data_IF_843018101190
#
_entry.id   IF_843018101190
#
_cell.length_a   1.000
_cell.length_b   1.000
_cell.length_c   1.000
_cell.angle_alpha   90.00
_cell.angle_beta   90.00
_cell.angle_gamma   90.00
#
_symmetry.space_group_name_H-M   'P 1'
#
loop_
_entity.id
_entity.type
_entity.pdbx_description
1 polymer ?
#
# COMPACT_ATOMS: atom_id res chain seq x y z
N UNK A 1 24.33 30.22 48.81
CA UNK A 1 23.44 29.89 49.49
C UNK A 1 22.73 29.11 48.80
N UNK A 2 22.11 28.16 50.04
CA UNK A 2 21.01 27.11 50.33
C UNK A 2 21.27 25.49 49.44
N UNK A 3 21.98 25.57 48.61
CA UNK A 3 22.06 24.26 47.36
C UNK A 3 21.93 23.07 48.45
N UNK A 4 21.10 22.50 48.27
CA UNK A 4 21.39 20.76 49.29
C UNK A 4 21.54 19.55 47.70
N UNK A 5 22.67 18.91 47.81
CA UNK A 5 22.56 18.15 47.10
C UNK A 5 22.40 16.86 46.61
N UNK A 6 21.12 15.93 46.37
CA UNK A 6 20.84 14.66 46.43
C UNK A 6 20.45 14.14 45.21
N UNK A 7 20.66 12.78 44.82
CA UNK A 7 20.54 11.96 43.84
C UNK A 7 21.30 12.99 42.83
N UNK A 8 22.41 13.35 42.54
CA UNK A 8 22.77 13.87 41.03
C UNK A 8 22.39 15.53 40.88
N UNK A 9 21.30 15.86 41.92
CA UNK A 9 21.18 17.42 41.17
C UNK A 9 21.38 18.16 41.92
N UNK A 10 21.43 19.55 42.17
CA UNK A 10 21.46 20.82 43.06
C UNK A 10 20.57 21.39 42.71
N UNK A 11 19.42 21.70 43.79
CA UNK A 11 18.19 21.99 44.41
C UNK A 11 18.38 23.67 44.94
N UNK A 12 17.75 24.92 44.27
CA UNK A 12 17.58 26.01 45.26
C UNK A 12 16.41 26.90 45.29
N UNK A 13 16.32 27.18 46.32
CA UNK A 13 15.03 27.55 46.79
C UNK A 13 14.58 28.73 46.10
N UNK A 14 13.01 29.44 46.36
CA UNK A 14 12.46 30.15 45.02
C UNK A 14 13.63 31.53 45.68
N UNK A 15 13.36 32.00 44.17
CA UNK A 15 14.61 33.22 43.91
C UNK A 15 13.38 34.22 42.83
N UNK A 16 13.64 35.23 43.14
CA UNK A 16 13.09 36.80 42.81
C UNK A 16 13.57 36.42 41.42
N UNK A 17 12.71 37.57 40.31
CA UNK A 17 13.16 37.35 38.68
C UNK A 17 14.13 38.19 38.41
N UNK A 18 14.70 39.19 39.26
CA UNK A 18 15.75 40.35 38.99
C UNK A 18 17.63 39.21 39.42
N UNK A 19 17.32 37.96 40.59
CA UNK A 19 18.22 37.45 40.77
C UNK A 19 18.47 36.31 39.52
N UNK A 20 17.32 36.49 38.71
CA UNK A 20 17.45 34.90 37.67
C UNK A 20 18.58 35.14 36.74
N UNK A 21 18.59 36.35 36.56
CA UNK A 21 19.48 36.88 35.31
C UNK A 21 20.76 36.89 35.70
N UNK A 22 21.63 36.90 36.57
CA UNK A 22 22.65 36.99 36.98
C UNK A 22 22.65 35.55 37.74
N UNK A 23 22.46 34.77 37.48
CA UNK A 23 22.61 33.58 37.38
C UNK A 23 23.15 32.38 36.44
N UNK A 24 24.54 32.76 35.60
CA UNK A 24 25.33 32.02 34.84
C UNK A 24 26.24 31.10 35.13
N UNK A 25 25.73 29.71 35.28
CA UNK A 25 26.97 29.11 35.29
C UNK A 25 27.29 28.37 33.92
N UNK A 26 28.44 28.20 33.26
CA UNK A 26 28.59 27.13 31.94
C UNK A 26 27.83 25.66 32.21
N UNK A 27 27.88 25.11 31.38
CA UNK A 27 26.54 24.11 31.65
C UNK A 27 25.08 24.07 32.00
N UNK A 28 24.79 25.71 31.57
CA UNK A 28 23.30 25.81 30.75
C UNK A 28 21.72 24.85 31.58
N UNK A 29 21.54 25.94 32.37
CA UNK A 29 19.91 25.77 32.03
C UNK A 29 19.39 27.11 32.68
N UNK A 30 18.27 27.64 31.92
CA UNK A 30 17.64 28.85 32.32
C UNK A 30 15.90 28.44 31.91
N UNK A 31 15.17 28.74 32.93
CA UNK A 31 13.87 28.45 33.28
C UNK A 31 12.76 29.90 33.03
N UNK A 32 11.77 29.52 31.77
CA UNK A 32 10.67 30.45 32.14
C UNK A 32 9.29 29.78 31.83
N UNK A 33 8.58 30.52 32.84
CA UNK A 33 7.12 29.87 32.87
C UNK A 33 6.23 30.67 32.25
N UNK A 34 5.55 29.77 31.11
CA UNK A 34 4.50 30.46 29.74
C UNK A 34 3.27 29.20 29.92
N UNK A 35 2.16 29.95 29.53
CA UNK A 35 1.19 29.16 29.11
C UNK A 35 1.27 27.92 28.29
N UNK A 36 0.89 26.93 28.53
CA UNK A 36 0.82 25.56 27.62
C UNK A 36 0.24 25.84 26.43
N UNK A 37 -0.60 26.27 25.58
CA UNK A 37 -1.02 26.70 24.31
C UNK A 37 0.49 27.04 23.25
N UNK A 38 1.21 27.72 24.21
CA UNK A 38 2.45 28.39 23.26
C UNK A 38 3.92 26.81 22.85
N UNK A 39 3.64 25.73 24.30
CA UNK A 39 4.66 24.64 23.41
C UNK A 39 4.25 24.13 23.02
N UNK A 40 2.82 24.00 22.05
CA UNK A 40 2.34 23.27 21.13
C UNK A 40 3.01 23.19 20.12
N UNK A 41 3.64 24.50 19.72
CA UNK A 41 4.13 24.98 18.31
C UNK A 41 5.43 25.39 18.17
N UNK A 42 6.13 24.70 19.22
CA UNK A 42 7.78 25.11 18.87
C UNK A 42 8.64 23.48 18.01
N UNK A 43 9.19 23.59 17.24
CA UNK A 43 10.28 22.85 16.03
C UNK A 43 10.91 22.26 17.06
N UNK A 44 11.60 20.91 16.14
CA UNK A 44 11.97 19.54 16.78
C UNK A 44 13.63 20.00 17.17
N UNK A 45 13.99 21.56 17.23
CA UNK A 45 15.38 21.73 17.63
C UNK A 45 15.64 22.42 18.62
N UNK A 46 14.30 23.03 19.65
CA UNK A 46 14.75 23.39 21.17
C UNK A 46 13.90 22.53 21.75
N UNK A 47 14.65 21.56 22.97
CA UNK A 47 14.84 21.25 23.75
C UNK A 47 14.31 21.83 24.77
N UNK A 48 12.93 22.20 25.39
CA UNK A 48 12.58 22.88 26.64
C UNK A 48 12.19 21.79 27.20
N UNK A 49 13.12 21.75 28.64
CA UNK A 49 12.73 20.45 29.61
C UNK A 49 12.02 21.33 31.14
N UNK A 50 10.78 20.93 30.56
CA UNK A 50 10.15 21.54 31.59
C UNK A 50 9.82 20.21 32.99
N UNK A 51 10.15 20.87 34.04
CA UNK A 51 10.15 20.51 35.41
C UNK A 51 9.48 20.79 35.71
N UNK A 52 8.14 20.58 36.90
CA UNK A 52 7.36 20.72 37.72
C UNK A 52 7.00 20.05 38.93
N UNK A 53 6.60 19.92 39.69
CA UNK A 53 6.59 18.75 40.60
C UNK A 53 5.82 17.23 40.62
N UNK A 54 6.98 16.64 40.82
CA UNK A 54 6.20 15.27 41.65
C UNK A 54 5.17 14.25 40.76
N UNK A 55 5.37 13.64 39.78
CA UNK A 55 5.18 12.12 39.60
C UNK A 55 3.53 12.14 38.43
N UNK A 56 2.68 13.74 38.49
CA UNK A 56 1.67 13.38 37.68
C UNK A 56 2.26 14.25 36.49
N UNK A 57 3.70 14.59 36.10
CA UNK A 57 4.28 15.15 34.34
C UNK A 57 5.13 14.36 33.92
N UNK A 58 5.23 13.46 34.32
CA UNK A 58 6.48 12.08 33.08
C UNK A 58 5.01 11.63 33.05
N UNK A 59 4.23 10.82 33.99
CA UNK A 59 2.94 9.97 33.10
C UNK A 59 2.12 10.95 32.41
N UNK A 60 1.92 12.17 32.73
CA UNK A 60 1.11 12.47 31.30
C UNK A 60 2.10 12.80 30.01
N UNK A 61 3.79 12.84 30.42
CA UNK A 61 4.61 12.94 29.12
C UNK A 61 4.96 11.96 28.67
N UNK A 62 4.91 10.74 29.11
CA UNK A 62 5.31 9.14 28.74
C UNK A 62 3.71 8.56 27.84
N UNK A 63 2.78 9.12 28.63
CA UNK A 63 1.27 9.11 27.81
C UNK A 63 1.12 9.71 26.65
N UNK A 64 1.90 11.33 26.27
CA UNK A 64 1.79 11.61 25.13
C UNK A 64 2.58 11.05 24.10
N UNK A 65 3.99 10.72 24.49
CA UNK A 65 4.85 9.98 23.93
C UNK A 65 4.29 8.59 23.42
N UNK A 66 4.10 7.71 23.89
CA UNK A 66 2.98 6.43 23.41
C UNK A 66 1.62 7.01 22.93
N UNK A 67 1.31 7.38 22.89
CA UNK A 67 -0.14 7.99 21.95
C UNK A 67 0.40 8.25 20.83
N UNK A 68 1.67 9.42 20.92
CA UNK A 68 2.11 9.54 19.26
C UNK A 68 2.84 8.60 18.98
N UNK A 69 3.40 8.13 19.68
CA UNK A 69 4.24 6.22 18.98
C UNK A 69 3.12 5.41 18.17
N UNK A 70 2.01 5.04 19.20
CA UNK A 70 0.93 4.57 18.48
C UNK A 70 0.64 5.02 17.29
N UNK A 71 -0.05 6.25 17.40
CA UNK A 71 -0.47 6.95 16.21
C UNK A 71 0.70 6.81 15.09
N UNK A 72 1.81 6.39 15.20
CA UNK A 72 2.83 6.59 13.82
C UNK A 72 3.27 5.30 13.41
N UNK A 73 3.05 4.64 14.37
CA UNK A 73 4.06 3.45 14.23
C UNK A 73 2.50 1.92 14.37
N UNK A 74 3.15 1.19 13.68
CA UNK A 74 2.16 -0.22 12.81
C UNK A 74 2.76 -1.00 14.68
N UNK A 75 1.65 -1.57 15.33
CA UNK A 75 1.67 -1.97 16.84
C UNK A 75 2.23 -3.48 16.83
N UNK A 76 2.36 -4.19 15.62
CA UNK A 76 3.02 -5.43 15.68
C UNK A 76 4.21 -5.58 14.74
N UNK A 77 4.71 -4.73 14.08
CA UNK A 77 6.53 -4.54 13.49
C UNK A 77 7.18 -3.66 14.21
N UNK A 78 6.36 -2.44 15.11
CA UNK A 78 6.81 -1.15 15.77
C UNK A 78 7.54 -0.31 14.33
N UNK A 79 7.02 -1.01 12.95
CA UNK A 79 7.63 0.32 11.90
C UNK A 79 6.44 1.34 11.53
N UNK A 80 7.01 2.45 10.79
CA UNK A 80 5.60 3.19 10.50
C UNK A 80 4.94 2.76 10.07
N UNK A 81 3.24 3.38 10.32
CA UNK A 81 2.16 3.28 9.46
C UNK A 81 2.12 4.08 8.18
N UNK A 82 1.14 3.49 7.86
CA UNK A 82 0.31 4.06 6.27
C UNK A 82 0.87 5.70 6.27
N UNK A 83 -0.09 6.23 7.44
CA UNK A 83 -0.31 7.36 7.56
C UNK A 83 1.05 8.59 7.77
N UNK A 84 2.03 7.71 8.57
CA UNK A 84 3.04 8.43 8.68
C UNK A 84 4.36 8.35 7.80
N UNK A 85 3.91 7.23 6.49
CA UNK A 85 4.79 7.48 5.82
C UNK A 85 4.31 8.25 4.85
N UNK A 86 3.04 8.71 4.24
CA UNK A 86 2.23 9.35 3.56
C UNK A 86 2.82 10.85 3.67
N UNK A 87 2.70 10.89 5.45
CA UNK A 87 2.80 12.71 5.48
C UNK A 87 4.75 12.84 5.04
N UNK A 88 5.56 11.62 5.63
CA UNK A 88 7.00 12.21 5.61
C UNK A 88 7.31 12.02 3.98
N UNK A 89 6.85 11.54 3.26
CA UNK A 89 7.28 11.64 1.73
C UNK A 89 6.97 13.09 1.01
N UNK A 90 5.33 13.29 1.31
CA UNK A 90 4.58 14.06 1.08
C UNK A 90 5.53 15.63 1.46
N UNK A 91 6.01 15.76 2.92
CA UNK A 91 6.55 16.81 3.52
C UNK A 91 8.31 17.17 2.90
N UNK A 92 8.77 15.90 2.52
CA UNK A 92 10.16 15.68 1.75
C UNK A 92 10.23 16.42 0.16
N UNK A 93 9.06 16.21 -0.40
CA UNK A 93 8.50 16.18 -1.89
C UNK A 93 8.46 17.34 -2.00
N UNK A 94 7.12 18.07 -0.95
CA UNK A 94 7.21 19.91 -1.16
C UNK A 94 7.95 20.55 -1.77
N UNK A 95 9.62 20.37 -1.60
CA UNK A 95 10.09 21.23 -2.18
C UNK A 95 10.85 20.99 -3.14
N UNK A 96 10.27 19.93 -3.97
CA UNK A 96 10.31 19.62 -5.62
C UNK A 96 12.00 19.06 -5.84
N UNK A 97 12.43 18.99 -5.19
CA UNK A 97 13.75 18.87 -5.58
C UNK A 97 14.84 17.29 -4.80
N UNK A 98 14.25 16.62 -4.24
CA UNK A 98 14.23 15.54 -3.06
C UNK A 98 14.64 14.09 -4.06
N UNK A 99 15.88 13.70 -4.54
CA UNK A 99 15.73 12.56 -4.88
C UNK A 99 15.85 11.10 -4.11
N UNK A 100 15.29 10.04 -4.36
CA UNK A 100 14.72 9.14 -3.38
C UNK A 100 13.99 7.98 -4.30
N UNK A 101 14.31 6.64 -3.36
CA UNK A 101 13.67 5.61 -4.21
C UNK A 101 12.55 5.08 -3.04
N UNK A 102 11.25 4.60 -3.83
CA UNK A 102 10.32 4.62 -3.35
C UNK A 102 10.26 3.10 -3.74
N UNK A 103 9.89 1.79 -2.81
CA UNK A 103 9.54 0.33 -2.45
C UNK A 103 8.62 0.33 -1.86
N UNK A 104 8.13 -1.00 -2.79
CA UNK A 104 6.33 -1.12 -2.08
C UNK A 104 6.68 -2.98 -1.75
N UNK A 105 7.05 -3.86 -1.08
CA UNK A 105 7.42 -4.98 -1.16
C UNK A 105 5.80 -6.08 -0.51
N UNK A 106 5.60 -6.70 -0.81
CA UNK A 106 4.66 -7.41 -0.16
C UNK A 106 5.27 -9.07 -0.55
N UNK A 107 4.51 -10.00 0.28
CA UNK A 107 4.77 -11.30 0.93
C UNK A 107 3.72 -11.88 0.23
N UNK A 108 4.68 -13.26 -0.73
CA UNK A 108 3.85 -14.30 -1.44
C UNK A 108 3.42 -14.86 -0.85
N UNK A 109 2.00 -14.66 -1.20
CA UNK A 109 0.90 -16.18 -0.55
C UNK A 109 1.10 -15.98 0.66
N UNK A 110 1.35 -15.23 1.18
CA UNK A 110 0.64 -14.24 2.58
C UNK A 110 -0.59 -15.53 3.25
N UNK A 111 -1.61 -15.22 2.56
CA UNK A 111 -3.07 -15.35 2.87
C UNK A 111 -2.83 -16.87 3.03
N UNK A 112 -2.07 -17.46 2.10
CA UNK A 112 -1.92 -19.14 2.32
C UNK A 112 -1.30 -19.45 3.43
N UNK A 113 0.05 -18.70 3.61
CA UNK A 113 0.38 -18.86 5.35
C UNK A 113 -0.42 -18.99 5.99
N UNK A 114 -1.32 -18.03 6.39
CA UNK A 114 -2.17 -17.67 7.29
C UNK A 114 -3.13 -18.85 7.52
N UNK A 115 -3.58 -19.38 6.09
CA UNK A 115 -5.00 -20.76 6.23
C UNK A 115 -4.43 -22.01 6.94
N UNK A 116 -3.01 -22.39 6.46
CA UNK A 116 -2.68 -23.62 6.59
C UNK A 116 -1.66 -23.61 8.29
N UNK A 117 -0.88 -22.54 8.43
CA UNK A 117 0.05 -22.06 9.73
C UNK A 117 -0.35 -21.75 10.32
N UNK A 118 -2.28 -20.62 10.45
CA UNK A 118 -2.57 -20.03 11.38
C UNK A 118 -1.63 -18.14 11.62
N UNK A 119 -2.94 -17.66 11.75
CA UNK A 119 -2.09 -15.95 11.95
C UNK A 119 -1.17 -15.91 13.13
N UNK A 120 -1.17 -16.47 13.95
CA UNK A 120 0.18 -16.37 14.72
C UNK A 120 1.73 -17.02 14.13
N UNK A 121 1.14 -17.40 12.86
CA UNK A 121 2.86 -17.90 11.97
C UNK A 121 2.81 -16.75 11.42
N UNK A 122 2.10 -16.10 10.82
CA UNK A 122 1.86 -15.05 9.55
C UNK A 122 2.32 -13.75 10.29
N UNK A 123 2.17 -13.44 11.82
CA UNK A 123 2.30 -12.73 12.29
C UNK A 123 3.77 -12.38 12.56
N UNK A 124 4.51 -13.73 13.25
CA UNK A 124 6.08 -14.04 12.70
C UNK A 124 7.00 -13.61 12.03
N UNK A 125 5.96 -13.95 11.08
CA UNK A 125 6.64 -13.81 9.42
C UNK A 125 6.92 -11.93 9.12
N UNK A 126 5.81 -11.21 9.48
CA UNK A 126 5.28 -10.26 9.70
C UNK A 126 6.45 -9.71 10.22
N UNK A 127 6.63 -10.12 11.73
CA UNK A 127 7.95 -9.12 12.47
C UNK A 127 9.48 -9.60 11.61
N UNK A 128 9.64 -10.85 11.14
CA UNK A 128 10.89 -10.93 10.58
C UNK A 128 11.26 -10.00 9.20
N UNK A 129 9.97 -9.88 8.64
CA UNK A 129 10.04 -9.13 7.39
C UNK A 129 10.53 -7.55 7.60
N UNK A 130 9.78 -6.96 8.34
CA UNK A 130 10.27 -5.68 9.40
C UNK A 130 11.72 -5.64 9.97
N UNK A 131 12.00 -6.89 10.94
CA UNK A 131 13.58 -6.99 11.15
C UNK A 131 14.40 -6.87 10.29
N UNK A 132 14.50 -7.84 9.06
CA UNK A 132 15.14 -8.02 7.49
C UNK A 132 14.91 -6.49 6.68
N UNK A 133 13.87 -5.71 6.81
CA UNK A 133 14.30 -4.68 6.34
C UNK A 133 14.82 -4.04 7.15
N UNK A 134 14.80 -3.54 8.50
CA UNK A 134 15.88 -2.65 9.22
C UNK A 134 17.11 -2.93 8.83
N UNK A 135 17.43 -4.12 8.85
CA UNK A 135 18.99 -4.66 8.69
C UNK A 135 19.30 -4.33 7.00
N UNK A 136 18.85 -4.01 6.00
CA UNK A 136 19.05 -3.75 4.45
C UNK A 136 18.99 -2.75 4.46
N UNK A 137 18.44 -1.55 4.81
CA UNK A 137 18.15 -0.54 4.41
C UNK A 137 18.93 0.40 5.96
N UNK A 138 19.18 1.96 5.78
CA UNK A 138 19.82 2.79 6.42
C UNK A 138 19.30 3.11 7.61
N UNK A 139 19.85 4.08 8.63
CA UNK A 139 18.43 4.00 10.00
C UNK A 139 17.86 5.48 9.47
N UNK A 140 18.10 6.45 8.11
CA UNK A 140 17.64 7.83 7.83
C UNK A 140 16.42 6.96 6.46
N UNK A 141 17.03 6.12 6.23
CA UNK A 141 15.26 5.36 5.34
C UNK A 141 14.11 5.29 6.09
N UNK A 142 13.08 5.47 6.00
CA UNK A 142 11.87 5.75 6.25
C UNK A 142 11.16 4.14 5.91
N UNK A 143 10.49 3.23 6.84
CA UNK A 143 10.00 2.03 6.50
C UNK A 143 8.64 1.69 7.30
N UNK A 144 7.89 1.63 6.32
CA UNK A 144 6.65 0.82 7.11
C UNK A 144 5.70 -0.16 6.49
N UNK A 145 5.04 -0.30 7.34
CA UNK A 145 4.11 -1.21 6.96
C UNK A 145 2.55 -0.56 7.12
N UNK A 146 2.42 -0.44 5.50
CA UNK A 146 0.67 0.04 5.16
C UNK A 146 -0.04 -0.72 5.11
N UNK A 147 -0.09 -2.27 5.12
CA UNK A 147 -1.20 -3.08 4.93
C UNK A 147 -0.99 -3.99 6.12
N UNK A 148 -1.92 -5.27 5.28
CA UNK A 148 -1.54 -6.56 5.88
C UNK A 148 -0.26 -7.31 6.11
N UNK A 149 0.04 -7.48 4.59
CA UNK A 149 1.37 -8.16 4.13
C UNK A 149 1.89 -7.13 3.22
N UNK A 150 1.99 -5.90 3.05
CA UNK A 150 2.47 -4.98 2.12
C UNK A 150 3.05 -4.00 2.88
N UNK A 151 4.65 -3.56 2.66
CA UNK A 151 5.66 -2.80 3.30
C UNK A 151 5.93 -1.73 2.37
N UNK A 152 6.71 -0.62 2.81
CA UNK A 152 7.03 0.15 1.90
C UNK A 152 8.07 1.01 2.69
N UNK A 153 9.15 1.09 1.73
CA UNK A 153 10.99 1.38 2.24
C UNK A 153 10.71 2.97 1.21
N UNK A 154 11.13 4.12 2.21
CA UNK A 154 11.58 4.97 1.18
C UNK A 154 12.45 6.00 1.58
N UNK A 155 13.79 5.16 0.76
CA UNK A 155 15.00 5.87 0.80
C UNK A 155 15.10 7.03 0.05
N UNK A 156 16.45 7.70 1.20
CA UNK A 156 16.45 9.01 0.45
C UNK A 156 17.79 9.07 -0.51
N UNK A 157 18.17 9.94 -0.85
CA UNK A 157 19.23 10.15 -2.06
C UNK A 157 18.80 9.21 -3.30
N UNK A 158 20.15 9.53 -4.07
CA UNK A 158 19.83 8.52 -5.30
C UNK A 158 20.53 7.40 -5.35
N UNK A 159 19.54 6.16 -5.20
CA UNK A 159 20.25 4.66 -4.98
C UNK A 159 20.90 4.24 -6.32
N UNK A 160 22.07 4.57 -6.47
CA UNK A 160 22.80 3.38 -7.62
C UNK A 160 22.24 2.08 -7.99
N UNK A 161 21.93 1.49 -9.13
CA UNK A 161 21.20 0.25 -9.50
C UNK A 161 21.91 -0.84 -8.87
N UNK A 162 23.32 -0.69 -8.38
CA UNK A 162 24.17 -2.03 -8.03
C UNK A 162 24.08 -1.53 -6.25
N UNK A 163 23.99 -0.70 -5.44
CA UNK A 163 22.95 -0.15 -4.33
C UNK A 163 22.12 -0.73 -4.11
N UNK A 164 21.06 -0.71 -5.11
CA UNK A 164 19.74 -0.87 -4.75
C UNK A 164 19.47 -2.88 -4.73
N UNK A 165 20.29 -3.41 -5.76
CA UNK A 165 20.50 -4.54 -5.95
C UNK A 165 21.72 -5.79 -5.01
N UNK A 166 22.12 -4.90 -4.14
CA UNK A 166 23.00 -5.24 -2.75
C UNK A 166 22.33 -5.11 -1.86
N UNK A 167 20.76 -4.02 -1.78
CA UNK A 167 19.96 -3.90 -0.50
C UNK A 167 19.36 -4.97 -0.51
N UNK A 168 18.85 -5.06 -1.85
CA UNK A 168 17.39 -5.92 -1.91
C UNK A 168 18.08 -7.21 -2.08
N UNK A 169 19.46 -7.84 -2.52
CA UNK A 169 19.58 -9.10 -2.22
C UNK A 169 20.12 -9.78 -0.80
N UNK A 170 20.32 -8.36 -0.04
CA UNK A 170 20.58 -8.78 1.28
C UNK A 170 19.63 -9.09 2.12
N UNK A 171 18.36 -8.55 1.85
CA UNK A 171 16.76 -8.61 2.13
C UNK A 171 16.14 -9.68 1.85
N UNK A 172 16.56 -10.39 0.17
CA UNK A 172 16.01 -11.54 -0.11
C UNK A 172 16.77 -12.72 0.71
N UNK A 173 17.80 -12.24 0.90
CA UNK A 173 18.53 -13.40 1.68
C UNK A 173 18.21 -13.30 3.20
N UNK A 174 17.89 -12.73 4.11
CA UNK A 174 17.58 -12.72 5.43
C UNK A 174 16.26 -13.54 5.51
N UNK A 175 15.32 -12.83 4.45
CA UNK A 175 13.76 -13.79 4.66
C UNK A 175 13.95 -15.43 4.38
N UNK A 176 14.98 -15.72 3.53
CA UNK A 176 14.94 -17.38 2.96
C UNK A 176 14.73 -18.23 4.04
N UNK A 177 15.74 -18.11 5.25
CA UNK A 177 14.93 -18.83 6.23
C UNK A 177 13.58 -19.36 6.80
N UNK A 178 12.68 -17.87 6.61
CA UNK A 178 11.67 -18.68 7.15
C UNK A 178 11.19 -18.94 5.81
N UNK A 179 11.49 -19.63 4.84
CA UNK A 179 10.04 -20.11 3.73
C UNK A 179 9.47 -19.66 3.15
N UNK A 180 9.87 -17.89 3.14
CA UNK A 180 8.80 -17.11 2.61
C UNK A 180 9.85 -16.29 1.46
N UNK A 181 9.01 -15.75 -0.12
CA UNK A 181 9.41 -14.77 -0.57
C UNK A 181 8.62 -14.00 -0.50
N UNK A 182 9.21 -12.80 -0.77
CA UNK A 182 8.47 -11.57 -1.18
C UNK A 182 9.05 -10.87 -2.54
N UNK A 183 7.94 -10.12 -3.55
CA UNK A 183 7.68 -9.77 -4.60
C UNK A 183 7.39 -7.58 -4.37
N UNK A 184 8.41 -7.01 -4.89
CA UNK A 184 8.77 -5.82 -5.13
C UNK A 184 8.77 -5.03 -6.21
N UNK A 185 8.21 -3.74 -5.98
CA UNK A 185 8.50 -2.86 -7.26
C UNK A 185 9.13 -1.76 -6.48
N UNK A 186 9.73 -1.05 -7.56
CA UNK A 186 10.75 0.20 -7.24
C UNK A 186 10.32 1.00 -8.12
N UNK A 187 10.14 2.88 -7.43
CA UNK A 187 10.37 4.11 -8.21
C UNK A 187 11.14 4.26 -8.12
N UNK A 188 11.65 5.52 -8.60
CA UNK A 188 12.53 6.67 -8.56
C UNK A 188 12.16 7.78 -8.43
N UNK A 189 12.22 8.72 -7.92
CA UNK A 189 11.42 10.14 -7.75
C UNK A 189 11.60 10.67 -9.13
N UNK A 190 10.51 11.45 -9.15
CA UNK A 190 10.49 12.57 -10.24
C UNK A 190 9.78 14.16 -10.14
N UNK A 191 10.22 14.87 -10.63
CA UNK A 191 10.01 16.26 -10.80
C UNK A 191 8.68 16.32 -10.18
N UNK A 192 8.37 16.77 -9.16
CA UNK A 192 6.58 16.97 -8.66
C UNK A 192 5.84 15.99 -8.67
N UNK A 193 6.60 14.65 -8.39
CA UNK A 193 6.19 13.59 -7.73
C UNK A 193 5.32 13.93 -6.04
N UNK A 194 4.72 13.10 -5.89
CA UNK A 194 3.72 13.21 -4.43
C UNK A 194 3.54 11.39 -4.00
N UNK A 195 3.56 11.03 -2.70
CA UNK A 195 3.46 9.87 -2.54
C UNK A 195 2.45 8.51 -3.11
N UNK A 196 1.06 9.54 -3.22
CA UNK A 196 0.38 8.57 -4.52
C UNK A 196 0.79 8.59 -6.01
N UNK A 197 1.54 9.15 -6.37
CA UNK A 197 2.27 8.74 -7.65
C UNK A 197 3.37 7.83 -7.54
N UNK A 198 4.14 7.88 -6.62
CA UNK A 198 5.18 6.98 -6.41
C UNK A 198 4.52 5.61 -6.11
N UNK A 199 3.47 5.50 -4.91
CA UNK A 199 2.88 4.52 -4.78
C UNK A 199 2.47 3.49 -5.91
N UNK A 200 1.70 4.37 -6.78
CA UNK A 200 0.92 4.29 -7.98
C UNK A 200 2.19 3.31 -9.01
N UNK A 201 3.38 4.43 -9.65
CA UNK A 201 4.05 3.25 -10.58
C UNK A 201 4.62 2.48 -9.59
N UNK A 202 5.38 2.31 -8.70
CA UNK A 202 5.68 0.85 -7.31
C UNK A 202 4.90 0.31 -7.69
N UNK A 203 3.59 0.56 -7.45
CA UNK A 203 2.72 -1.01 -7.59
C UNK A 203 2.99 -1.57 -8.53
N UNK A 204 2.35 -0.56 -9.87
CA UNK A 204 3.10 -1.60 -11.49
C UNK A 204 4.34 -2.08 -11.43
N UNK A 205 5.45 -1.78 -10.68
CA UNK A 205 6.76 -2.43 -10.64
C UNK A 205 6.08 -3.79 -9.72
N UNK A 206 5.62 -3.29 -9.05
CA UNK A 206 5.61 -4.88 -7.80
C UNK A 206 4.20 -6.23 -8.95
N UNK A 207 3.63 -5.55 -9.36
CA UNK A 207 2.73 -6.19 -9.95
C UNK A 207 3.72 -7.00 -11.10
N UNK A 208 4.38 -6.38 -11.68
CA UNK A 208 4.88 -7.16 -13.14
C UNK A 208 6.11 -8.35 -11.87
N UNK A 209 6.57 -7.92 -11.03
CA UNK A 209 7.69 -9.05 -10.38
C UNK A 209 6.51 -10.05 -10.19
N UNK A 210 5.32 -9.61 -9.67
CA UNK A 210 4.15 -11.27 -9.00
C UNK A 210 3.93 -11.75 -10.63
N UNK A 211 4.18 -11.43 -11.77
CA UNK A 211 3.21 -12.19 -12.60
C UNK A 211 4.59 -12.93 -13.28
N UNK A 212 5.43 -12.03 -13.27
CA UNK A 212 6.92 -12.50 -13.97
C UNK A 212 7.70 -13.56 -12.84
N UNK A 213 6.65 -14.63 -12.10
CA UNK A 213 7.44 -15.51 -11.73
C UNK A 213 7.48 -15.05 -9.57
N UNK A 214 7.44 -13.99 -9.58
CA UNK A 214 7.23 -13.36 -7.51
C UNK A 214 9.44 -13.85 -7.36
N UNK A 215 9.16 -13.42 -6.09
CA UNK A 215 10.18 -13.51 -5.81
C UNK A 215 11.53 -12.92 -5.95
N UNK A 216 10.76 -11.17 -6.41
CA UNK A 216 11.90 -10.92 -7.14
C UNK A 216 11.24 -9.21 -6.91
N UNK A 217 12.29 -8.22 -7.67
CA UNK A 217 11.99 -6.87 -7.41
C UNK A 217 12.04 -6.55 -9.25
N UNK A 218 11.30 -5.33 -9.52
CA UNK A 218 11.41 -4.35 -10.67
C UNK A 218 11.60 -3.17 -10.53
N UNK A 219 12.19 -2.51 -11.22
CA UNK A 219 11.50 -0.80 -11.21
C UNK A 219 11.46 -0.57 -12.09
N UNK A 220 10.13 0.40 -12.23
CA UNK A 220 9.27 1.32 -13.09
C UNK A 220 9.82 1.60 -13.78
N UNK A 221 8.89 1.51 -15.11
CA UNK A 221 9.92 2.59 -16.79
C UNK A 221 8.96 3.10 -17.00
N UNK A 222 8.80 4.05 -18.13
CA UNK A 222 8.19 4.59 -18.43
C UNK A 222 7.47 3.72 -19.84
N UNK A 223 6.47 3.08 -20.37
CA UNK A 223 5.57 2.29 -20.54
C UNK A 223 5.51 0.89 -20.08
N UNK A 224 5.40 0.85 -18.28
CA UNK A 224 5.16 -0.04 -17.65
C UNK A 224 3.36 0.06 -18.33
N UNK A 225 2.20 -0.89 -18.09
CA UNK A 225 1.20 -0.16 -17.58
C UNK A 225 0.47 -1.40 -16.53
N UNK A 226 -0.48 -0.33 -16.16
CA UNK A 226 -1.49 -1.22 -14.71
C UNK A 226 -2.20 -2.34 -15.32
N UNK A 227 -0.97 -3.44 -14.47
CA UNK A 227 -1.41 -5.08 -14.61
C UNK A 227 -3.40 -5.09 -14.44
N UNK A 228 -3.92 -5.30 -15.68
CA UNK A 228 -5.32 -5.35 -15.35
C UNK A 228 -5.14 -7.17 -15.64
N UNK A 229 -6.23 -7.67 -15.09
CA UNK A 229 -6.58 -8.75 -15.16
C UNK A 229 -6.64 -9.82 -16.49
N UNK A 230 -6.90 -8.64 -17.42
CA UNK A 230 -6.27 -9.19 -18.82
C UNK A 230 -5.07 -9.85 -19.12
N UNK A 231 -3.85 -9.48 -18.14
CA UNK A 231 -2.15 -10.39 -18.65
C UNK A 231 -2.64 -11.82 -17.55
N UNK A 232 -3.45 -11.72 -16.49
CA UNK A 232 -3.28 -13.46 -15.62
C UNK A 232 -4.34 -14.10 -16.86
N UNK A 233 -5.07 -13.53 -17.46
CA UNK A 233 -6.01 -14.14 -18.58
C UNK A 233 -5.23 -14.93 -19.58
N UNK A 234 -4.20 -14.27 -19.99
CA UNK A 234 -2.90 -15.03 -21.02
C UNK A 234 -2.66 -16.45 -20.37
N UNK A 235 -2.34 -16.83 -19.16
CA UNK A 235 -2.19 -18.00 -18.85
C UNK A 235 -3.62 -19.10 -18.48
N UNK A 236 -4.58 -18.72 -18.75
CA UNK A 236 -5.76 -19.78 -18.20
C UNK A 236 -6.37 -19.66 -19.62
N UNK A 237 -5.99 -18.80 -20.41
CA UNK A 237 -6.38 -18.27 -21.91
C UNK A 237 -6.75 -19.10 -22.42
N UNK A 238 -6.28 -20.34 -22.93
CA UNK A 238 -6.20 -21.58 -23.73
C UNK A 238 -7.34 -22.19 -22.99
N UNK A 239 -6.85 -22.29 -21.69
CA UNK A 239 -7.97 -22.86 -20.33
C UNK A 239 -9.49 -22.98 -20.88
N UNK A 240 -9.77 -21.25 -20.83
CA UNK A 240 -11.35 -20.74 -21.06
C UNK A 240 -11.58 -20.94 -22.68
N UNK A 241 -10.59 -21.06 -23.26
CA UNK A 241 -11.27 -20.91 -25.13
C UNK A 241 -11.21 -22.73 -25.14
N UNK A 242 -11.21 -23.69 -24.50
CA UNK A 242 -12.09 -25.16 -24.54
C UNK A 242 -13.10 -24.88 -24.06
N UNK A 243 -14.06 -23.77 -23.48
CA UNK A 243 -15.11 -24.07 -22.83
C UNK A 243 -16.13 -23.93 -24.11
N UNK A 244 -17.04 -24.47 -24.68
CA UNK A 244 -17.83 -24.23 -25.58
C UNK A 244 -18.42 -22.91 -25.58
N UNK A 245 -19.48 -22.82 -24.22
CA UNK A 245 -20.07 -21.78 -24.14
C UNK A 245 -19.68 -20.31 -24.25
N UNK A 246 -19.95 -19.37 -24.37
CA UNK A 246 -19.43 -17.54 -25.28
C UNK A 246 -19.17 -17.46 -23.56
N UNK A 247 -18.04 -16.93 -22.71
CA UNK A 247 -17.46 -16.44 -21.53
C UNK A 247 -16.51 -14.80 -22.29
N UNK A 248 -17.14 -14.11 -21.11
CA UNK A 248 -16.79 -12.72 -21.06
C UNK A 248 -16.50 -12.01 -19.74
N UNK A 249 -15.31 -11.11 -19.53
CA UNK A 249 -15.25 -10.79 -18.44
C UNK A 249 -15.78 -8.80 -18.63
N UNK A 250 -15.53 -7.99 -17.84
CA UNK A 250 -15.93 -7.14 -18.20
C UNK A 250 -15.89 -5.95 -17.08
N UNK A 251 -15.77 -4.95 -16.34
CA UNK A 251 -15.40 -3.99 -15.39
C UNK A 251 -16.96 -3.36 -15.51
N UNK A 252 -16.72 -3.75 -13.71
CA UNK A 252 -18.30 -3.22 -13.33
C UNK A 252 -18.90 -1.99 -13.37
N UNK A 253 -18.35 -0.74 -13.62
CA UNK A 253 -18.07 0.55 -13.39
C UNK A 253 -18.21 0.80 -15.01
N UNK A 254 -17.33 0.61 -15.93
CA UNK A 254 -17.15 1.17 -16.89
C UNK A 254 -17.89 0.39 -18.07
N UNK A 255 -18.50 -0.91 -17.74
CA UNK A 255 -19.05 -2.12 -18.89
C UNK A 255 -17.41 -2.23 -19.58
N UNK A 256 -16.68 -1.92 -19.45
CA UNK A 256 -15.49 -2.65 -21.08
C UNK A 256 -15.28 -4.15 -20.95
N UNK A 257 -14.81 -4.84 -21.94
CA UNK A 257 -14.70 -5.98 -22.03
C UNK A 257 -13.13 -5.94 -21.64
N UNK A 258 -13.15 -6.70 -20.27
CA UNK A 258 -11.38 -6.65 -20.08
C UNK A 258 -10.98 -8.35 -20.85
N UNK A 259 -12.43 -9.26 -21.33
CA UNK A 259 -11.94 -10.73 -21.90
C UNK A 259 -12.97 -11.51 -22.64
N UNK A 260 -12.53 -11.66 -23.42
CA UNK A 260 -13.59 -12.39 -24.17
C UNK A 260 -13.16 -14.01 -24.80
N UNK A 261 -13.83 -15.17 -24.81
CA UNK A 261 -13.02 -16.60 -24.90
C UNK A 261 -13.25 -16.40 -26.38
N UNK A 262 -12.40 -17.40 -26.87
CA UNK A 262 -13.02 -18.13 -28.81
C UNK A 262 -13.69 -18.06 -29.21
N UNK A 263 -14.67 -18.81 -28.42
CA UNK A 263 -16.10 -18.88 -28.81
C UNK A 263 -17.02 -17.65 -29.25
N UNK A 264 -16.73 -16.88 -28.40
CA UNK A 264 -17.37 -15.33 -28.24
C UNK A 264 -17.23 -14.45 -29.09
N UNK A 265 -16.05 -14.36 -29.55
CA UNK A 265 -14.98 -13.87 -30.78
C UNK A 265 -15.68 -14.03 -31.91
N UNK A 266 -15.80 -15.76 -32.27
CA UNK A 266 -16.62 -16.57 -33.63
C UNK A 266 -17.95 -16.17 -33.59
N UNK A 267 -18.70 -15.70 -32.44
CA UNK A 267 -20.11 -15.75 -32.67
C UNK A 267 -20.23 -13.99 -33.56
N UNK A 268 -19.56 -13.68 -32.47
CA UNK A 268 -19.48 -12.01 -32.44
C UNK A 268 -19.06 -11.67 -34.35
N UNK A 269 -18.21 -12.50 -35.00
CA UNK A 269 -17.43 -12.05 -35.99
C UNK A 269 -16.25 -11.00 -35.72
N UNK A 270 -15.73 -11.02 -34.49
CA UNK A 270 -14.54 -10.00 -34.31
C UNK A 270 -13.19 -10.59 -33.69
N UNK A 271 -12.12 -10.38 -33.65
CA UNK A 271 -11.10 -11.12 -33.16
C UNK A 271 -11.05 -10.36 -31.75
N UNK A 272 -10.33 -10.95 -31.19
CA UNK A 272 -10.14 -10.79 -29.17
C UNK A 272 -9.91 -9.03 -29.16
N UNK A 273 -8.75 -8.91 -30.11
CA UNK A 273 -8.15 -7.53 -29.56
C UNK A 273 -9.02 -6.27 -30.28
N UNK A 274 -10.04 -6.72 -31.08
CA UNK A 274 -11.03 -5.88 -31.54
C UNK A 274 -12.13 -5.47 -30.43
N UNK A 275 -12.36 -6.58 -29.32
CA UNK A 275 -13.85 -6.73 -28.44
C UNK A 275 -12.99 -6.08 -27.41
N UNK A 276 -12.08 -6.23 -27.21
CA UNK A 276 -11.30 -5.83 -25.60
C UNK A 276 -11.27 -3.81 -25.61
N UNK A 277 -11.58 -3.37 -24.44
CA UNK A 277 -12.05 -1.95 -24.36
C UNK A 277 -13.88 -1.60 -24.67
N UNK A 278 -14.17 -2.90 -25.99
CA UNK A 278 -15.41 -2.41 -26.17
C UNK A 278 -16.28 -2.03 -24.92
N UNK A 279 -17.34 -1.49 -25.10
CA UNK A 279 -18.40 -1.49 -23.95
C UNK A 279 -19.21 -3.34 -24.35
N UNK A 280 -19.78 -3.81 -23.08
CA UNK A 280 -20.14 -4.82 -23.64
C UNK A 280 -21.95 -4.72 -24.36
N UNK A 281 -22.46 -3.55 -23.65
CA UNK A 281 -24.00 -3.49 -24.03
C UNK A 281 -23.61 -3.42 -25.54
N UNK A 282 -22.55 -2.46 -26.03
CA UNK A 282 -22.16 -2.21 -27.74
C UNK A 282 -21.89 -3.59 -28.30
N UNK A 283 -21.08 -4.35 -27.99
CA UNK A 283 -20.78 -5.74 -28.73
C UNK A 283 -22.04 -6.65 -28.94
N UNK A 284 -22.43 -6.72 -27.50
CA UNK A 284 -24.35 -7.96 -27.50
C UNK A 284 -25.39 -7.31 -27.80
N UNK A 285 -25.48 -6.13 -27.35
CA UNK A 285 -26.83 -5.50 -27.58
C UNK A 285 -27.06 -4.54 -28.23
N UNK A 286 -25.90 -4.11 -29.32
CA UNK A 286 -25.65 -2.61 -30.14
C UNK A 286 -26.10 -1.76 -29.58
N UNK A 287 -26.43 -1.55 -28.32
CA UNK A 287 -26.90 -0.28 -27.06
C UNK A 287 -26.08 0.69 -26.98
N UNK A 288 -26.11 1.86 -27.21
CA UNK A 288 -25.20 3.09 -26.70
C UNK A 288 -25.28 2.68 -25.15
N UNK A 289 -26.17 2.70 -24.55
CA UNK A 289 -26.28 2.40 -23.12
C UNK A 289 -26.33 1.63 -22.37
N UNK A 290 -26.06 1.22 -21.17
CA UNK A 290 -25.68 0.19 -20.58
C UNK A 290 -27.50 -0.84 -20.39
N UNK A 291 -27.45 -1.98 -20.77
CA UNK A 291 -28.65 -2.72 -20.76
C UNK A 291 -29.47 -2.69 -19.26
N UNK A 292 -30.11 -3.14 -19.40
CA UNK A 292 -31.19 -3.14 -18.40
C UNK A 292 -31.23 -4.27 -17.18
N UNK A 293 -30.02 -5.01 -17.36
CA UNK A 293 -29.13 -6.20 -17.12
C UNK A 293 -28.40 -5.75 -16.22
N UNK A 294 -27.65 -4.92 -16.29
CA UNK A 294 -26.04 -4.20 -15.92
C UNK A 294 -26.34 -4.03 -14.03
N UNK A 295 -27.82 -3.23 -13.86
CA UNK A 295 -27.69 -2.97 -12.64
C UNK A 295 -28.22 -4.05 -11.99
N UNK A 296 -29.39 -5.15 -12.89
CA UNK A 296 -29.55 -6.31 -12.22
C UNK A 296 -28.45 -7.18 -11.48
N UNK A 297 -27.76 -7.81 -12.69
CA UNK A 297 -26.22 -7.90 -12.03
C UNK A 297 -25.23 -7.31 -11.18
N UNK A 298 -25.54 -6.37 -10.86
CA UNK A 298 -24.45 -5.44 -9.89
C UNK A 298 -25.13 -5.77 -8.53
N UNK A 299 -26.33 -5.77 -8.27
CA UNK A 299 -27.33 -5.96 -7.12
C UNK A 299 -27.18 -7.38 -6.61
N UNK A 300 -26.55 -8.05 -7.76
CA UNK A 300 -26.82 -9.55 -7.06
C UNK A 300 -25.79 -10.14 -6.06
N UNK A 301 -26.19 -9.89 -4.69
CA UNK A 301 -25.30 -10.02 -3.55
C UNK A 301 -24.86 -11.36 -3.69
N UNK A 302 -25.67 -12.38 -3.68
CA UNK A 302 -25.54 -13.92 -3.50
C UNK A 302 -26.20 -14.75 -4.76
N UNK A 303 -24.95 -15.46 -5.35
CA UNK A 303 -25.51 -16.32 -6.36
C UNK A 303 -24.99 -15.68 -7.71
N UNK A 304 -25.79 -16.14 -8.75
CA UNK A 304 -25.89 -15.97 -10.11
C UNK A 304 -26.88 -14.94 -10.42
N UNK A 305 -26.90 -14.33 -11.24
CA UNK A 305 -27.49 -13.37 -12.10
C UNK A 305 -27.71 -14.73 -13.45
N UNK A 306 -29.53 -15.06 -13.40
CA UNK A 306 -29.52 -16.00 -14.40
C UNK A 306 -30.83 -15.18 -15.11
N UNK A 307 -31.01 -15.23 -17.04
CA UNK A 307 -31.72 -14.58 -17.42
C UNK A 307 -32.06 -15.50 -19.08
N UNK A 308 -33.12 -16.19 -19.78
CA UNK A 308 -33.31 -16.65 -20.79
C UNK A 308 -33.32 -14.95 -21.77
N UNK A 309 -32.57 -15.13 -22.42
CA UNK A 309 -33.12 -13.95 -23.39
C UNK A 309 -32.63 -14.70 -25.08
N UNK A 310 -32.71 -13.28 -26.26
CA UNK A 310 -32.03 -13.23 -27.32
C UNK A 310 -30.98 -12.36 -27.36
N UNK A 311 -30.21 -13.16 -28.11
CA UNK A 311 -28.89 -12.30 -29.23
C UNK A 311 -29.52 -11.64 -30.20
N UNK A 312 -28.92 -10.05 -30.57
CA UNK A 312 -29.67 -9.30 -31.98
C UNK A 312 -29.57 -9.95 -32.99
N UNK A 313 -29.10 -10.74 -33.22
CA UNK A 313 -29.14 -12.27 -34.17
C UNK A 313 -30.30 -13.07 -33.77
N UNK A 314 -31.19 -13.22 -33.69
CA UNK A 314 -31.85 -14.09 -33.19
C UNK A 314 -31.94 -14.92 -32.41
N UNK A 315 -30.48 -15.05 -32.03
CA UNK A 315 -29.91 -16.51 -31.00
C UNK A 315 -30.24 -16.48 -29.96
N UNK A 316 -30.66 -17.72 -29.11
CA UNK A 316 -31.50 -17.79 -27.94
C UNK A 316 -30.39 -18.29 -27.08
N UNK A 317 -30.64 -17.66 -25.85
CA UNK A 317 -29.48 -17.76 -24.97
C UNK A 317 -29.58 -17.53 -23.55
N UNK A 318 -29.04 -18.41 -22.98
CA UNK A 318 -28.97 -18.31 -21.19
C UNK A 318 -28.13 -17.48 -20.65
N UNK A 319 -28.48 -16.32 -19.98
CA UNK A 319 -27.05 -15.57 -19.40
C UNK A 319 -26.82 -15.67 -18.18
N UNK A 320 -25.86 -16.42 -17.46
CA UNK A 320 -25.27 -16.92 -16.21
C UNK A 320 -24.04 -15.61 -15.73
N UNK A 321 -24.20 -14.74 -14.56
CA UNK A 321 -23.78 -13.47 -14.49
C UNK A 321 -22.98 -13.29 -12.94
N UNK A 322 -22.15 -12.67 -12.77
CA UNK A 322 -21.80 -12.81 -11.22
C UNK A 322 -21.00 -11.59 -11.40
N UNK A 323 -20.86 -10.75 -10.17
CA UNK A 323 -19.90 -9.75 -9.84
C UNK A 323 -18.64 -10.24 -9.16
N UNK A 324 -17.34 -10.29 -8.99
CA UNK A 324 -16.38 -10.59 -8.24
C UNK A 324 -15.51 -9.54 -8.43
N UNK A 325 -15.21 -9.25 -6.87
CA UNK A 325 -14.20 -8.17 -6.27
C UNK A 325 -13.18 -8.64 -6.33
N UNK A 326 -11.46 -8.13 -7.36
CA UNK A 326 -10.34 -8.66 -6.93
C UNK A 326 -9.32 -7.71 -7.22
N UNK A 327 -8.04 -7.36 -6.56
CA UNK A 327 -7.59 -6.40 -6.19
C UNK A 327 -8.12 -5.04 -6.44
N UNK A 328 -9.06 -4.71 -5.41
CA UNK A 328 -9.96 -3.32 -5.00
C UNK A 328 -10.75 -2.90 -6.28
N UNK A 329 -10.92 -3.83 -7.09
CA UNK A 329 -11.89 -3.37 -8.70
C UNK A 329 -12.94 -4.65 -8.58
N UNK A 330 -14.21 -4.09 -8.73
CA UNK A 330 -14.75 -4.94 -9.53
C UNK A 330 -15.19 -5.40 -11.04
N UNK A 331 -15.60 -6.84 -11.30
CA UNK A 331 -15.45 -7.32 -12.45
C UNK A 331 -16.97 -7.72 -12.78
N UNK A 332 -17.54 -7.73 -13.65
CA UNK A 332 -18.49 -8.85 -14.23
C UNK A 332 -18.18 -9.87 -15.21
N UNK A 333 -18.64 -11.15 -14.58
CA UNK A 333 -18.05 -12.49 -15.32
C UNK A 333 -19.54 -12.97 -15.89
N UNK A 334 -19.80 -12.64 -17.30
CA UNK A 334 -20.65 -13.65 -18.04
C UNK A 334 -20.38 -14.95 -18.80
N UNK A 335 -21.39 -15.91 -18.73
CA UNK A 335 -21.13 -16.90 -18.91
C UNK A 335 -22.68 -17.30 -20.02
N UNK A 336 -22.61 -17.23 -21.02
CA UNK A 336 -23.80 -17.30 -22.37
C UNK A 336 -23.53 -18.46 -23.17
N UNK A 337 -24.88 -19.96 -22.91
CA UNK A 337 -24.85 -21.29 -23.40
C UNK A 337 -25.84 -20.73 -24.17
N UNK A 338 -25.65 -21.42 -25.49
CA UNK A 338 -26.50 -21.59 -26.44
C UNK A 338 -27.19 -22.65 -26.03
N UNK A 339 -28.82 -22.21 -26.03
CA UNK A 339 -29.96 -23.17 -26.12
C UNK A 339 -29.65 -24.18 -27.71
N UNK A 340 -29.25 -25.04 -27.79
CA UNK A 340 -29.12 -26.37 -29.28
C UNK A 340 -31.09 -26.33 -29.21
#
# INVERSE_FOLDING_TARGET
MGCQYAQGYYYSPPVSEEKLDQMFIEDKTIISSGKIEDLLNLDDKELVKVVGSEGIDLNIKNMIFDLKYHSQHDPLTGLLNRREMKSRVNKLLENGDVEGTFIIIDVDNFKKINDVQGHVKGDEILKKIAESLRKSFLEIDDISRIGGDEFVVFALGDISKEKLEEKMNKFFELIKDAEITCSAGVCKTSHRDDYDSLYYNADMALISAKISGKNKYKVFTEGMQKYSPINHLKNVEWMLDQIFDMVFISDAETSEIMYINQPACEKFGKKREECLGEKCHTLMWHSPTPCGRCSKISNCKNGFYNEETELNDGTPVQIKAKVVEWGGNKYKIHYLNKKI
#
